data_IF_005302085213
#
_entry.id   IF_005302085213
#
_cell.length_a   1.000
_cell.length_b   1.000
_cell.length_c   1.000
_cell.angle_alpha   90.00
_cell.angle_beta   90.00
_cell.angle_gamma   90.00
#
_symmetry.space_group_name_H-M   'P 1'
#
loop_
_entity.id
_entity.type
_entity.pdbx_description
1 polymer ?
#
# COMPACT_ATOMS: atom_id res chain seq x y z
N UNK A 1 -35.81 -16.18 80.85
CA UNK A 1 -34.67 -15.85 80.00
C UNK A 1 -34.98 -17.03 79.06
N UNK A 2 -35.17 -16.19 77.91
CA UNK A 2 -35.40 -16.87 76.58
C UNK A 2 -34.08 -15.68 76.26
N UNK A 3 -33.06 -16.31 74.62
CA UNK A 3 -32.14 -15.65 74.73
C UNK A 3 -31.64 -16.92 73.31
N UNK A 4 -31.84 -15.60 72.29
CA UNK A 4 -31.90 -16.07 70.88
C UNK A 4 -30.66 -16.42 70.23
N UNK A 5 -30.76 -17.07 69.18
CA UNK A 5 -30.18 -18.22 68.25
C UNK A 5 -29.15 -16.85 67.35
N UNK A 6 -28.12 -17.22 66.98
CA UNK A 6 -26.83 -16.50 66.74
C UNK A 6 -26.98 -17.11 65.04
N UNK A 7 -27.18 -17.02 63.94
CA UNK A 7 -26.86 -17.15 62.83
C UNK A 7 -24.71 -16.57 62.28
N UNK A 8 -23.97 -17.83 62.37
CA UNK A 8 -22.57 -17.78 61.82
C UNK A 8 -22.64 -17.51 60.46
N UNK A 9 -22.34 -16.25 59.81
CA UNK A 9 -22.43 -16.15 58.50
C UNK A 9 -20.66 -16.59 57.92
N UNK A 10 -20.48 -17.67 57.24
CA UNK A 10 -19.48 -17.82 56.37
C UNK A 10 -18.46 -17.00 55.58
N UNK A 11 -18.03 -16.53 55.86
CA UNK A 11 -17.24 -15.32 55.18
C UNK A 11 -16.24 -16.07 53.98
N UNK A 12 -16.17 -16.04 52.39
CA UNK A 12 -15.37 -16.63 51.65
C UNK A 12 -14.27 -16.45 51.92
N UNK A 13 -12.83 -17.02 51.96
CA UNK A 13 -11.71 -16.63 51.89
C UNK A 13 -11.44 -15.73 50.48
N UNK A 14 -10.54 -14.74 50.91
CA UNK A 14 -10.04 -13.92 49.59
C UNK A 14 -9.27 -15.04 48.80
N UNK A 15 -9.74 -15.37 47.37
CA UNK A 15 -9.14 -16.20 46.42
C UNK A 15 -7.30 -14.27 46.45
N UNK A 16 -6.73 -15.24 46.08
CA UNK A 16 -5.09 -14.99 45.94
C UNK A 16 -5.22 -14.54 44.27
N UNK A 17 -5.46 -13.35 43.85
CA UNK A 17 -5.28 -13.35 42.45
C UNK A 17 -4.04 -13.26 41.87
N UNK A 18 -3.17 -14.33 42.09
CA UNK A 18 -1.91 -14.69 41.17
C UNK A 18 -2.10 -14.72 39.89
N UNK A 19 -3.50 -14.39 39.32
CA UNK A 19 -3.88 -14.94 37.98
C UNK A 19 -3.86 -13.00 37.37
N UNK A 20 -2.07 -12.69 37.08
CA UNK A 20 -2.39 -11.53 36.22
C UNK A 20 -0.87 -11.01 36.00
N UNK A 21 0.45 -11.14 37.05
CA UNK A 21 1.67 -10.91 37.04
C UNK A 21 2.53 -11.83 36.05
N UNK A 22 2.58 -12.86 36.22
CA UNK A 22 3.36 -14.13 35.18
C UNK A 22 2.77 -13.68 33.59
N UNK A 23 1.34 -13.28 33.42
CA UNK A 23 0.34 -13.64 32.06
C UNK A 23 1.36 -12.84 31.73
N UNK A 24 0.82 -11.44 32.27
CA UNK A 24 1.21 -10.08 32.16
C UNK A 24 2.93 -10.24 31.32
N UNK A 25 3.68 -10.59 32.23
CA UNK A 25 4.89 -10.83 31.85
C UNK A 25 5.70 -11.50 30.70
N UNK A 26 4.68 -12.47 30.46
CA UNK A 26 4.36 -13.55 29.25
C UNK A 26 4.04 -12.21 27.78
N UNK A 27 2.94 -11.92 27.95
CA UNK A 27 2.58 -10.95 26.77
C UNK A 27 3.77 -9.49 26.83
N UNK A 28 4.27 -9.21 28.17
CA UNK A 28 5.45 -7.77 27.65
C UNK A 28 6.91 -8.88 26.65
N UNK A 29 7.25 -10.07 27.08
CA UNK A 29 8.24 -10.33 26.63
C UNK A 29 8.66 -10.26 24.90
N UNK A 30 9.79 -9.13 24.71
CA UNK A 30 9.87 -9.00 23.00
C UNK A 30 8.65 -8.07 22.32
N UNK A 31 7.82 -7.54 23.51
CA UNK A 31 7.14 -6.62 22.53
C UNK A 31 7.57 -4.77 22.58
N UNK A 32 7.41 -3.99 21.76
CA UNK A 32 7.92 -2.86 21.88
C UNK A 32 7.59 -1.92 22.72
N UNK A 33 5.73 -2.09 23.13
CA UNK A 33 4.99 -1.19 23.94
C UNK A 33 4.93 -2.28 24.87
N UNK A 34 5.39 -2.16 26.24
CA UNK A 34 4.99 -2.88 27.45
C UNK A 34 3.73 -2.08 27.84
N UNK A 35 3.01 -3.21 28.85
CA UNK A 35 1.92 -2.75 29.81
C UNK A 35 2.24 -2.68 31.17
N UNK A 36 2.20 -1.83 31.68
CA UNK A 36 1.92 -1.32 33.73
C UNK A 36 2.31 -0.10 33.82
N UNK A 37 1.63 -0.23 35.40
CA UNK A 37 1.36 1.02 35.89
C UNK A 37 2.47 1.82 35.73
N UNK A 38 2.06 3.24 35.21
CA UNK A 38 2.97 4.73 34.84
C UNK A 38 3.56 4.70 33.14
N UNK A 39 2.79 3.45 32.29
CA UNK A 39 3.16 3.43 30.92
C UNK A 39 1.78 3.55 29.89
N UNK A 40 2.17 4.58 29.61
CA UNK A 40 0.86 5.02 28.43
C UNK A 40 0.31 3.83 27.53
N UNK A 41 -1.01 3.24 27.24
CA UNK A 41 -0.84 2.04 26.32
C UNK A 41 -1.34 2.72 24.95
N UNK A 42 -0.08 1.99 24.55
CA UNK A 42 -0.30 2.28 22.21
C UNK A 42 -1.35 1.30 22.38
N UNK A 43 -1.75 -0.03 22.59
CA UNK A 43 -2.52 -0.95 22.06
C UNK A 43 -3.87 -0.43 22.28
N UNK A 44 -4.47 0.49 21.52
CA UNK A 44 -5.79 1.10 21.59
C UNK A 44 -6.53 0.50 20.52
N UNK A 45 -5.89 0.19 19.52
CA UNK A 45 -6.63 0.14 18.42
C UNK A 45 -7.11 -1.47 18.26
N UNK A 46 -8.75 -1.65 17.35
CA UNK A 46 -9.46 -2.32 17.24
C UNK A 46 -9.38 -2.98 16.00
N UNK A 47 -10.01 -4.33 15.88
CA UNK A 47 -10.25 -5.01 15.05
C UNK A 47 -10.57 -4.50 13.62
N UNK A 48 -11.47 -3.49 13.83
CA UNK A 48 -12.28 -2.33 12.66
C UNK A 48 -11.45 -1.64 12.34
N UNK A 49 -10.87 -0.58 13.55
CA UNK A 49 -10.56 0.36 13.37
C UNK A 49 -9.13 -0.04 12.40
N UNK A 50 -8.32 -1.11 13.01
CA UNK A 50 -7.18 -1.88 12.15
C UNK A 50 -7.26 -2.27 10.64
N UNK A 51 -8.99 -2.50 10.59
CA UNK A 51 -9.41 -2.88 8.89
C UNK A 51 -9.41 -2.10 8.17
N UNK A 52 -9.72 -1.09 8.49
CA UNK A 52 -10.39 0.61 8.25
C UNK A 52 -8.71 1.08 7.34
N UNK A 53 -8.13 0.84 8.53
CA UNK A 53 -6.41 1.39 8.42
C UNK A 53 -6.18 0.91 7.29
N UNK A 54 -5.70 -0.74 7.06
CA UNK A 54 -5.37 -1.62 5.95
C UNK A 54 -6.12 -0.84 4.38
N UNK A 55 -7.47 -0.82 4.95
CA UNK A 55 -7.89 -0.61 3.81
C UNK A 55 -7.40 0.92 2.75
N UNK A 56 -6.95 1.77 3.92
CA UNK A 56 -6.38 3.19 3.24
C UNK A 56 -5.40 2.98 2.72
N UNK A 57 -4.71 2.65 3.28
CA UNK A 57 -3.00 1.63 3.06
C UNK A 57 -3.19 0.98 1.37
N UNK A 58 -3.83 -0.11 1.45
CA UNK A 58 -3.85 -0.46 0.21
C UNK A 58 -4.86 0.44 -1.19
N UNK A 59 -6.15 0.97 -0.48
CA UNK A 59 -7.10 1.38 -1.28
C UNK A 59 -6.67 2.77 -1.30
N UNK A 60 -5.70 2.74 -2.58
CA UNK A 60 -5.05 4.70 -2.85
C UNK A 60 -4.68 4.87 -4.12
N UNK A 61 -3.41 4.45 -4.52
CA UNK A 61 -3.60 5.15 -6.12
C UNK A 61 -3.16 3.79 -7.04
N UNK A 62 -3.60 2.72 -6.20
CA UNK A 62 -3.01 1.22 -7.06
C UNK A 62 -4.40 1.03 -8.54
N UNK A 63 -5.48 1.22 -7.56
CA UNK A 63 -6.58 1.48 -8.36
C UNK A 63 -7.40 1.94 -9.45
N UNK A 64 -6.21 3.39 -9.68
CA UNK A 64 -6.32 3.92 -10.83
C UNK A 64 -5.52 3.53 -11.67
N UNK A 65 -4.98 2.07 -11.92
CA UNK A 65 -4.17 2.16 -12.85
C UNK A 65 -4.45 0.60 -13.52
N UNK A 66 -5.62 -0.37 -12.63
CA UNK A 66 -5.66 -1.22 -13.05
C UNK A 66 -6.54 -1.36 -14.73
N UNK A 67 -7.92 -0.47 -14.69
CA UNK A 67 -8.06 -0.12 -15.83
C UNK A 67 -7.40 -0.30 -17.27
N UNK A 68 -6.54 0.16 -17.24
CA UNK A 68 -5.28 0.89 -18.55
C UNK A 68 -4.80 -0.87 -18.38
N UNK A 69 -4.39 -1.24 -17.39
CA UNK A 69 -3.31 -2.54 -17.15
C UNK A 69 -4.42 -3.57 -17.95
N UNK A 70 -5.97 -3.70 -17.74
CA UNK A 70 -6.74 -4.19 -18.27
C UNK A 70 -6.87 -4.19 -19.97
N UNK A 71 -6.63 -3.17 -20.46
CA UNK A 71 -6.74 -2.51 -21.96
C UNK A 71 -5.46 -3.34 -22.32
N UNK A 72 -4.29 -3.64 -21.70
CA UNK A 72 -3.06 -4.39 -21.57
C UNK A 72 -3.10 -6.15 -22.19
N UNK A 73 -3.73 -6.45 -20.94
CA UNK A 73 -4.33 -8.04 -21.11
C UNK A 73 -5.68 -8.03 -21.34
N UNK A 74 -6.39 -7.31 -21.94
CA UNK A 74 -7.37 -7.82 -22.20
C UNK A 74 -8.69 -8.02 -20.76
N UNK A 75 -9.47 -8.16 -20.96
CA UNK A 75 -10.80 -8.18 -19.19
C UNK A 75 -10.45 -9.50 -19.23
N UNK A 76 -10.58 -10.54 -19.60
CA UNK A 76 -10.79 -12.07 -18.76
C UNK A 76 -9.09 -12.00 -17.87
N UNK A 77 -8.07 -12.04 -18.79
CA UNK A 77 -6.22 -12.46 -18.15
C UNK A 77 -6.39 -11.09 -17.15
N UNK A 78 -6.80 -10.04 -17.65
CA UNK A 78 -6.97 -8.72 -16.20
C UNK A 78 -7.80 -8.99 -15.29
N UNK A 79 -8.81 -9.66 -15.50
CA UNK A 79 -9.77 -9.75 -13.90
C UNK A 79 -8.66 -11.20 -13.49
N UNK A 80 -8.49 -12.07 -14.08
CA UNK A 80 -7.33 -13.30 -13.15
C UNK A 80 -6.57 -12.91 -12.71
N UNK A 81 -5.80 -11.76 -13.01
CA UNK A 81 -4.96 -11.13 -12.63
C UNK A 81 -5.24 -10.31 -11.40
N UNK A 82 -5.79 -10.08 -11.30
CA UNK A 82 -6.64 -8.80 -9.95
C UNK A 82 -6.96 -10.12 -9.03
N UNK A 83 -7.92 -10.89 -9.27
CA UNK A 83 -7.89 -12.15 -8.60
C UNK A 83 -6.96 -12.82 -7.72
N UNK A 84 -5.44 -13.16 -9.18
CA UNK A 84 -5.04 -14.02 -8.23
C UNK A 84 -3.81 -12.96 -7.68
N UNK A 85 -3.36 -12.14 -7.80
CA UNK A 85 -2.67 -11.36 -7.06
C UNK A 85 -3.30 -10.87 -5.84
N UNK A 86 -4.61 -10.33 -5.72
CA UNK A 86 -5.23 -10.25 -4.63
C UNK A 86 -5.11 -11.20 -3.14
N UNK A 87 -5.61 -12.53 -3.97
CA UNK A 87 -5.73 -13.43 -3.42
C UNK A 87 -4.15 -13.81 -2.89
N UNK A 88 -2.89 -13.98 -3.80
CA UNK A 88 -1.70 -14.15 -3.20
C UNK A 88 -0.65 -13.05 -2.25
N UNK A 89 -1.39 -11.86 -2.42
CA UNK A 89 -1.12 -10.54 -1.23
C UNK A 89 -2.02 -11.13 -0.03
N UNK A 90 -2.98 -11.21 -0.49
CA UNK A 90 -3.18 -11.55 1.26
C UNK A 90 -3.38 -12.78 1.94
N UNK A 91 -2.65 -13.74 1.50
CA UNK A 91 -2.39 -15.31 1.76
C UNK A 91 -0.69 -14.46 2.47
N UNK A 92 0.00 -13.60 1.87
CA UNK A 92 1.44 -12.87 2.17
C UNK A 92 1.54 -11.97 3.75
N UNK A 93 0.35 -10.95 3.35
CA UNK A 93 -0.05 -10.84 4.67
C UNK A 93 -0.31 -11.51 5.94
N UNK A 94 -1.33 -12.80 5.65
CA UNK A 94 -1.31 -13.41 6.45
C UNK A 94 -0.30 -14.36 6.98
N UNK A 95 0.60 -15.27 6.27
CA UNK A 95 1.86 -15.54 6.87
C UNK A 95 3.26 -14.28 7.73
N UNK A 96 2.82 -13.19 6.88
CA UNK A 96 3.76 -12.06 7.92
C UNK A 96 3.13 -11.83 9.36
N UNK A 97 1.80 -11.89 9.58
CA UNK A 97 0.92 -11.58 10.70
C UNK A 97 1.24 -13.08 11.51
N UNK A 98 1.25 -14.10 10.91
CA UNK A 98 1.48 -15.64 11.50
C UNK A 98 3.20 -15.72 11.76
N UNK A 99 3.94 -15.29 10.68
CA UNK A 99 5.25 -15.24 11.58
C UNK A 99 5.31 -14.41 12.57
N UNK A 100 5.26 -13.29 12.61
CA UNK A 100 5.27 -12.30 13.95
C UNK A 100 4.58 -12.98 15.21
N UNK A 101 3.61 -13.99 14.71
CA UNK A 101 2.99 -14.36 16.44
C UNK A 101 3.45 -15.28 16.62
N UNK A 102 4.42 -16.20 15.87
CA UNK A 102 5.32 -17.51 16.23
C UNK A 102 6.84 -17.04 16.61
N UNK A 103 6.80 -15.85 16.50
CA UNK A 103 8.44 -15.25 17.04
C UNK A 103 8.22 -13.87 17.10
N UNK A 104 8.38 -14.19 18.32
CA UNK A 104 8.55 -12.66 19.45
C UNK A 104 9.89 -11.41 18.84
N UNK A 105 9.63 -10.58 19.18
CA UNK A 105 10.74 -9.67 18.58
C UNK A 105 10.34 -8.87 17.10
N UNK A 106 9.51 -9.54 16.40
CA UNK A 106 9.74 -9.41 14.93
C UNK A 106 8.80 -8.53 14.59
N UNK A 107 9.19 -7.30 15.02
CA UNK A 107 7.91 -5.68 14.67
C UNK A 107 8.04 -5.02 13.36
N UNK A 108 8.89 -5.67 12.31
CA UNK A 108 8.77 -5.07 11.30
C UNK A 108 9.61 -6.21 10.21
N UNK A 109 8.66 -6.00 8.66
CA UNK A 109 9.49 -6.85 8.01
C UNK A 109 10.96 -7.16 7.88
N UNK A 110 11.88 -5.66 8.30
CA UNK A 110 13.57 -5.87 8.62
C UNK A 110 13.92 -6.85 9.61
N UNK A 111 13.06 -6.98 10.54
CA UNK A 111 13.53 -8.12 11.62
C UNK A 111 13.05 -9.29 10.84
N UNK A 112 11.67 -9.55 10.74
CA UNK A 112 12.13 -11.11 10.12
C UNK A 112 12.65 -11.50 8.86
N UNK A 113 12.97 -10.43 8.10
CA UNK A 113 14.11 -10.61 7.39
C UNK A 113 15.25 -11.05 8.07
N UNK A 114 16.05 -10.18 9.28
CA UNK A 114 16.86 -10.37 10.07
C UNK A 114 16.84 -12.11 10.10
N UNK A 115 15.91 -12.30 10.41
CA UNK A 115 15.53 -13.53 11.96
C UNK A 115 16.09 -15.01 10.26
N UNK A 116 15.39 -14.64 9.38
CA UNK A 116 15.26 -15.62 8.41
C UNK A 116 17.15 -15.88 7.67
N UNK A 117 17.68 -14.92 7.43
CA UNK A 117 18.53 -14.69 6.92
C UNK A 117 19.51 -13.69 7.17
N UNK A 118 19.52 -13.35 8.18
CA UNK A 118 20.97 -12.17 9.09
C UNK A 118 20.62 -10.91 8.60
N UNK A 119 22.03 -10.40 9.05
CA UNK A 119 21.92 -8.82 9.32
C UNK A 119 22.24 -8.24 7.55
N UNK A 120 22.74 -8.78 6.17
CA UNK A 120 22.31 -9.08 5.01
C UNK A 120 21.11 -8.83 4.26
N UNK A 121 20.69 -9.87 5.20
CA UNK A 121 18.96 -9.80 4.60
C UNK A 121 18.36 -8.40 5.16
N UNK A 122 18.40 -8.09 6.40
CA UNK A 122 17.53 -6.80 7.15
C UNK A 122 17.84 -5.92 6.76
N UNK A 123 19.04 -5.70 6.57
CA UNK A 123 19.64 -4.42 5.62
C UNK A 123 18.83 -4.09 3.72
N UNK A 124 18.98 -5.52 3.21
CA UNK A 124 18.31 -5.51 1.50
C UNK A 124 16.50 -5.36 2.17
N UNK A 125 15.97 -5.93 2.76
CA UNK A 125 14.87 -5.76 3.27
C UNK A 125 14.64 -4.23 3.46
N UNK A 126 15.25 -3.54 4.09
CA UNK A 126 14.83 -2.39 4.52
C UNK A 126 15.50 -1.44 3.63
N UNK A 127 16.18 -1.74 2.76
CA UNK A 127 16.50 -1.18 1.60
C UNK A 127 15.12 -1.24 0.73
N UNK A 128 14.82 -2.00 0.08
CA UNK A 128 13.60 -2.62 -0.52
C UNK A 128 12.39 -1.42 -0.54
N UNK A 129 11.91 -1.56 1.42
CA UNK A 129 11.02 -0.99 1.73
C UNK A 129 11.28 0.36 1.72
N UNK A 130 12.30 0.67 1.94
CA UNK A 130 12.41 2.62 1.19
C UNK A 130 11.97 2.84 -0.31
N UNK A 131 12.45 2.14 -1.17
CA UNK A 131 12.65 1.80 -2.40
C UNK A 131 11.12 1.63 -2.50
N UNK A 132 10.29 0.84 -2.43
CA UNK A 132 9.30 0.47 -2.49
C UNK A 132 8.11 1.99 -1.92
N UNK A 133 8.28 2.26 -0.76
CA UNK A 133 7.35 3.35 -0.53
C UNK A 133 7.56 4.68 -0.50
N UNK A 134 8.91 5.03 -1.45
CA UNK A 134 9.11 5.91 -2.20
C UNK A 134 8.48 6.06 -3.53
N UNK A 135 8.53 5.16 -3.85
CA UNK A 135 8.37 4.92 -5.47
C UNK A 135 6.58 5.10 -5.28
N UNK A 136 6.12 4.27 -4.43
CA UNK A 136 4.37 4.61 -4.43
C UNK A 136 3.95 5.79 -3.85
N UNK A 137 4.86 6.50 -3.03
CA UNK A 137 4.77 8.40 -2.33
C UNK A 137 4.71 9.22 -3.75
N UNK A 138 5.92 8.62 -4.62
CA UNK A 138 6.43 9.28 -5.72
C UNK A 138 4.87 9.28 -6.83
N UNK A 139 4.27 8.46 -6.59
CA UNK A 139 2.98 7.91 -7.52
C UNK A 139 1.98 9.07 -7.00
N UNK A 140 2.07 9.11 -5.60
CA UNK A 140 1.05 10.04 -5.06
C UNK A 140 1.18 11.71 -5.72
N UNK A 141 2.28 11.71 -5.27
CA UNK A 141 2.83 13.28 -6.02
C UNK A 141 2.45 13.85 -7.68
N UNK A 142 2.69 12.71 -8.10
CA UNK A 142 2.14 12.05 -9.78
C UNK A 142 0.20 12.56 -9.57
N UNK A 143 -0.11 11.50 -8.46
CA UNK A 143 -1.55 11.63 -8.67
C UNK A 143 -2.18 13.39 -9.02
N UNK A 144 -1.53 13.61 -7.26
CA UNK A 144 -1.93 15.76 -6.60
C UNK A 144 -1.56 16.36 -7.94
N UNK A 145 -0.48 16.19 -8.76
CA UNK A 145 -0.34 16.99 -9.97
C UNK A 145 -1.15 17.19 -10.79
N UNK A 146 -1.84 15.69 -11.34
CA UNK A 146 -2.54 15.42 -12.26
C UNK A 146 -4.20 15.94 -11.92
N UNK A 147 -4.49 15.77 -10.57
CA UNK A 147 -5.48 16.45 -9.67
C UNK A 147 -5.14 18.32 -10.00
N UNK A 148 -4.24 18.75 -9.78
CA UNK A 148 -4.29 19.91 -10.05
C UNK A 148 -4.06 20.31 -11.81
N UNK A 149 -3.53 19.97 -12.28
CA UNK A 149 -3.89 20.35 -14.05
C UNK A 149 -5.25 20.19 -14.08
N UNK A 150 -5.75 19.24 -13.71
CA UNK A 150 -7.22 18.48 -14.45
C UNK A 150 -7.98 19.55 -14.02
N UNK A 151 -8.00 20.11 -12.30
CA UNK A 151 -8.65 21.67 -11.99
C UNK A 151 -8.31 22.81 -12.70
N UNK A 152 -7.11 23.22 -13.07
CA UNK A 152 -6.83 24.29 -13.53
C UNK A 152 -6.80 24.70 -14.86
N UNK A 153 -7.15 23.74 -15.60
CA UNK A 153 -6.96 23.26 -16.97
C UNK A 153 -5.66 23.68 -17.20
N UNK A 154 -4.58 22.80 -16.77
CA UNK A 154 -3.29 22.95 -16.90
C UNK A 154 -2.64 24.52 -16.96
N UNK A 155 -2.92 25.31 -16.00
CA UNK A 155 -2.83 26.51 -15.93
C UNK A 155 -1.12 27.17 -15.63
N UNK A 156 -0.45 26.23 -15.19
CA UNK A 156 1.22 26.04 -15.23
C UNK A 156 1.82 25.11 -15.31
N UNK A 157 2.90 25.16 -15.75
CA UNK A 157 3.87 23.76 -16.27
C UNK A 157 3.55 22.70 -15.07
N UNK A 158 3.71 21.82 -15.93
CA UNK A 158 3.03 20.22 -14.46
C UNK A 158 4.36 20.16 -13.53
N UNK A 159 5.53 20.72 -14.18
CA UNK A 159 6.62 20.44 -12.55
C UNK A 159 6.74 21.31 -11.76
N UNK A 160 5.97 22.39 -12.08
CA UNK A 160 5.39 23.14 -10.89
C UNK A 160 4.00 22.38 -10.23
N UNK A 161 3.29 22.20 -10.91
CA UNK A 161 2.15 21.20 -10.06
C UNK A 161 2.90 20.38 -8.87
N UNK A 162 3.56 19.48 -9.68
CA UNK A 162 4.69 18.74 -8.69
C UNK A 162 5.27 18.96 -7.81
N UNK A 163 5.84 20.38 -8.00
CA UNK A 163 6.61 20.85 -6.52
C UNK A 163 5.35 21.43 -5.90
N UNK A 164 4.28 21.94 -5.69
CA UNK A 164 3.15 22.35 -5.32
C UNK A 164 2.70 21.00 -4.35
N UNK A 165 2.63 19.89 -5.09
CA UNK A 165 2.06 18.95 -4.70
C UNK A 165 2.63 18.12 -3.75
N UNK A 166 4.16 18.18 -4.22
CA UNK A 166 5.42 17.90 -3.24
C UNK A 166 5.29 19.08 -1.48
N UNK A 167 4.93 19.85 -1.86
CA UNK A 167 4.65 20.83 -0.74
C UNK A 167 3.22 20.17 0.29
N UNK A 168 2.47 19.85 -0.19
CA UNK A 168 1.36 19.83 -0.08
C UNK A 168 1.30 17.96 1.13
N UNK A 169 2.12 17.07 0.35
CA UNK A 169 2.55 15.90 0.86
C UNK A 169 3.45 15.81 1.61
N UNK A 170 4.19 16.79 1.67
CA UNK A 170 5.27 16.71 2.65
C UNK A 170 4.68 17.84 4.46
N UNK A 171 3.83 18.37 3.79
CA UNK A 171 2.83 19.46 5.25
C UNK A 171 2.03 18.33 5.81
N UNK A 172 1.26 17.55 4.87
CA UNK A 172 -0.38 16.57 5.26
C UNK A 172 0.96 15.12 6.19
N UNK A 173 2.04 15.02 6.04
CA UNK A 173 2.78 13.91 6.44
C UNK A 173 3.52 14.38 7.35
N UNK A 174 3.74 15.79 7.63
CA UNK A 174 5.00 16.45 9.00
C UNK A 174 4.03 15.62 10.57
N UNK A 175 2.65 15.45 10.72
CA UNK A 175 2.37 15.24 12.28
C UNK A 175 3.02 13.89 12.47
N UNK A 176 3.52 13.72 13.33
CA UNK A 176 4.40 12.84 14.17
C UNK A 176 3.81 11.28 14.59
N UNK A 177 2.62 11.45 14.75
CA UNK A 177 1.74 10.30 15.78
C UNK A 177 0.87 9.75 14.73
N UNK A 178 0.44 8.59 14.30
CA UNK A 178 -0.53 7.85 13.89
C UNK A 178 -1.53 8.09 14.09
N UNK A 179 -2.14 8.12 15.54
CA UNK A 179 -3.18 8.48 15.86
C UNK A 179 -3.80 9.75 15.06
N UNK A 180 -2.72 10.84 15.56
CA UNK A 180 -3.27 12.22 14.62
C UNK A 180 -4.12 12.24 14.15
N UNK A 181 -3.30 11.30 12.78
CA UNK A 181 -3.90 10.81 11.05
C UNK A 181 -5.15 10.03 10.92
N UNK A 182 -5.14 9.15 12.06
CA UNK A 182 -6.15 8.17 12.21
C UNK A 182 -7.38 9.03 10.91
N UNK A 183 -8.12 10.07 11.69
CA UNK A 183 -8.90 10.76 11.17
C UNK A 183 -9.02 11.62 9.63
N UNK A 184 -7.66 11.43 9.50
CA UNK A 184 -6.76 12.13 7.63
C UNK A 184 -7.18 11.29 7.13
N UNK A 185 -6.96 9.45 7.61
CA UNK A 185 -6.96 8.58 6.64
C UNK A 185 -7.97 8.26 6.25
N UNK A 186 -9.05 8.58 7.38
CA UNK A 186 -11.20 8.53 6.55
C UNK A 186 -10.94 8.98 6.04
N UNK A 187 -10.75 10.34 6.19
CA UNK A 187 -11.20 11.59 4.98
C UNK A 187 -10.93 11.30 3.88
N UNK A 188 -9.47 10.59 3.54
CA UNK A 188 -8.63 10.44 2.63
C UNK A 188 -8.83 8.96 1.85
N UNK A 189 -9.45 8.01 2.66
CA UNK A 189 -10.22 6.99 2.31
C UNK A 189 -11.87 7.52 1.19
N UNK A 190 -12.31 7.82 2.13
CA UNK A 190 -14.15 8.38 1.64
C UNK A 190 -13.60 9.20 0.45
N UNK A 191 -12.39 10.02 0.33
CA UNK A 191 -12.24 11.38 -0.67
C UNK A 191 -11.73 10.48 -1.94
N UNK A 192 -10.82 9.36 -1.96
CA UNK A 192 -10.52 8.55 -3.21
C UNK A 192 -11.45 7.65 -3.43
N UNK A 193 -12.30 6.75 -2.50
CA UNK A 193 -13.54 6.25 -3.03
C UNK A 193 -14.24 6.60 -3.81
N UNK A 194 -15.10 7.72 -3.31
CA UNK A 194 -16.12 8.87 -3.79
C UNK A 194 -15.57 9.27 -5.27
N UNK A 195 -14.67 9.86 -5.29
CA UNK A 195 -14.04 10.41 -6.68
C UNK A 195 -13.99 8.84 -7.66
N UNK A 196 -13.54 7.87 -7.46
CA UNK A 196 -13.44 6.50 -8.48
C UNK A 196 -15.04 6.30 -8.55
N UNK A 197 -15.50 6.41 -7.70
CA UNK A 197 -17.07 5.87 -7.56
C UNK A 197 -18.09 6.77 -8.47
N UNK A 198 -17.62 7.62 -8.34
CA UNK A 198 -18.29 9.00 -9.11
C UNK A 198 -17.65 8.93 -10.50
N UNK A 199 -16.65 8.34 -11.33
CA UNK A 199 -15.78 7.94 -12.14
C UNK A 199 -16.48 6.82 -12.91
N UNK A 200 -16.74 5.90 -12.08
CA UNK A 200 -17.02 4.44 -12.41
C UNK A 200 -18.63 4.29 -13.00
N UNK A 201 -19.17 5.26 -12.32
CA UNK A 201 -20.69 5.75 -12.71
C UNK A 201 -20.68 6.48 -13.97
N UNK A 202 -19.85 7.47 -13.89
CA UNK A 202 -20.07 8.32 -15.27
C UNK A 202 -19.39 8.14 -16.26
N UNK A 203 -18.44 7.63 -16.24
CA UNK A 203 -18.43 6.31 -17.40
C UNK A 203 -19.34 5.54 -18.41
N UNK A 204 -20.15 5.37 -17.67
CA UNK A 204 -21.71 4.56 -18.08
C UNK A 204 -22.78 5.34 -18.69
N UNK A 205 -22.88 6.93 -18.33
CA UNK A 205 -23.50 7.99 -18.55
C UNK A 205 -23.13 8.76 -20.18
N UNK A 206 -21.78 8.51 -20.48
CA UNK A 206 -21.18 8.77 -22.21
C UNK A 206 -21.73 7.56 -23.17
N UNK A 207 -22.16 8.05 -24.10
CA UNK A 207 -22.37 7.15 -25.44
C UNK A 207 -20.94 6.99 -25.99
N UNK A 208 -19.96 7.53 -26.00
CA UNK A 208 -18.95 7.20 -26.35
C UNK A 208 -17.70 7.86 -25.27
N UNK A 209 -16.56 6.84 -25.44
CA UNK A 209 -15.41 7.38 -25.03
C UNK A 209 -14.83 8.62 -24.58
N UNK A 210 -14.84 9.59 -23.39
CA UNK A 210 -14.05 11.17 -23.54
C UNK A 210 -12.68 10.93 -24.38
N UNK A 211 -12.19 10.38 -24.35
CA UNK A 211 -10.52 10.33 -24.92
C UNK A 211 -10.76 10.34 -26.57
N UNK A 212 -12.05 9.32 -26.99
CA UNK A 212 -12.05 9.02 -28.42
C UNK A 212 -12.75 9.88 -28.98
N UNK A 213 -12.54 9.79 -30.63
CA UNK A 213 -12.95 10.82 -31.59
C UNK A 213 -14.27 11.33 -31.35
N UNK A 214 -15.05 12.45 -30.63
CA UNK A 214 -16.46 13.06 -30.58
C UNK A 214 -17.70 12.53 -31.87
N UNK A 215 -16.68 12.72 -33.29
CA UNK A 215 -17.07 12.53 -34.03
C UNK A 215 -17.05 11.16 -35.27
N UNK A 216 -17.19 10.74 -36.16
CA UNK A 216 -16.76 10.08 -37.36
C UNK A 216 -16.58 8.43 -36.15
N UNK A 217 -16.34 7.24 -36.96
CA UNK A 217 -15.99 6.41 -36.55
C UNK A 217 -14.43 6.06 -36.14
N UNK A 218 -14.35 5.40 -34.78
CA UNK A 218 -13.60 4.95 -33.82
C UNK A 218 -13.75 3.70 -33.54
N UNK A 219 -11.97 3.39 -33.43
CA UNK A 219 -12.13 2.16 -32.90
C UNK A 219 -12.20 2.14 -31.40
N UNK A 220 -13.04 1.40 -30.63
CA UNK A 220 -12.71 1.48 -29.14
C UNK A 220 -11.71 0.31 -28.74
N UNK A 221 -11.39 -0.18 -29.50
CA UNK A 221 -9.94 -1.14 -28.71
C UNK A 221 -10.59 -2.01 -27.87
N UNK A 222 -11.83 -2.15 -27.77
CA UNK A 222 -12.08 -3.63 -26.64
C UNK A 222 -11.33 -5.08 -26.94
N UNK A 223 -10.93 -5.53 -25.72
CA UNK A 223 -10.27 -7.37 -25.78
C UNK A 223 -10.76 -7.79 -24.60
N UNK A 224 -11.23 -9.16 -24.95
CA UNK A 224 -10.92 -9.85 -23.86
C UNK A 224 -10.65 -10.41 -23.32
N UNK A 225 -9.52 -11.40 -24.70
CA UNK A 225 -8.20 -11.41 -24.42
C UNK A 225 -7.04 -10.26 -25.49
N UNK A 226 -6.04 -9.60 -24.62
CA UNK A 226 -4.80 -8.76 -25.08
C UNK A 226 -3.54 -9.68 -25.36
N UNK A 227 -3.21 -9.38 -26.68
CA UNK A 227 -1.84 -9.92 -27.10
C UNK A 227 -0.70 -8.59 -27.02
N UNK A 228 0.06 -8.77 -25.27
CA UNK A 228 0.57 -7.47 -25.22
C UNK A 228 2.23 -8.06 -25.94
N UNK A 229 2.99 -7.71 -25.95
CA UNK A 229 4.36 -8.07 -25.72
C UNK A 229 5.33 -8.27 -24.09
N UNK A 230 5.94 -9.22 -24.35
CA UNK A 230 6.70 -9.62 -22.94
C UNK A 230 6.40 -8.20 -22.62
N UNK A 231 7.28 -7.07 -22.48
CA UNK A 231 7.10 -5.77 -21.45
C UNK A 231 5.83 -5.68 -21.28
N UNK A 232 5.07 -4.94 -22.09
CA UNK A 232 3.93 -4.06 -21.79
C UNK A 232 3.07 -5.41 -21.01
N UNK A 233 2.83 -6.77 -21.22
CA UNK A 233 2.46 -7.33 -20.41
C UNK A 233 3.07 -8.13 -18.76
N UNK A 234 4.24 -7.79 -18.97
CA UNK A 234 5.40 -7.70 -17.06
C UNK A 234 4.62 -6.87 -16.25
N UNK A 235 4.64 -5.33 -17.53
CA UNK A 235 4.30 -4.31 -16.66
C UNK A 235 3.28 -4.09 -16.17
N UNK A 236 1.87 -4.70 -16.89
CA UNK A 236 0.66 -4.61 -16.65
C UNK A 236 0.37 -5.21 -15.35
N UNK A 237 0.79 -6.47 -15.59
CA UNK A 237 0.71 -7.60 -14.60
C UNK A 237 1.30 -7.08 -12.90
N UNK A 238 2.84 -6.81 -13.07
CA UNK A 238 3.57 -6.05 -11.90
C UNK A 238 2.35 -4.59 -11.65
N UNK A 239 1.87 -3.90 -12.43
CA UNK A 239 0.88 -2.48 -11.67
C UNK A 239 -0.12 -3.24 -10.95
N UNK A 240 -0.39 -4.53 -11.59
CA UNK A 240 -2.59 -5.02 -10.69
C UNK A 240 -1.71 -5.69 -9.52
N UNK A 241 -0.35 -6.17 -9.53
CA UNK A 241 0.49 -6.92 -8.13
C UNK A 241 0.97 -5.40 -6.91
N UNK A 242 1.22 -4.66 -7.51
CA UNK A 242 1.72 -3.54 -6.43
C UNK A 242 0.37 -2.98 -6.19
N UNK A 243 -0.74 -3.10 -6.42
CA UNK A 243 -1.74 -2.14 -6.04
C UNK A 243 -2.18 -3.22 -4.53
N UNK A 244 -2.05 -4.50 -4.32
CA UNK A 244 -2.05 -4.83 -3.12
C UNK A 244 -0.58 -5.45 -2.11
N UNK A 245 0.20 -5.01 -3.01
CA UNK A 245 1.14 -5.73 -2.19
C UNK A 245 1.60 -4.82 -1.05
N UNK A 246 0.99 -3.79 -0.65
CA UNK A 246 1.99 -3.20 0.44
C UNK A 246 1.96 -3.48 1.82
N UNK A 247 1.46 -4.73 1.80
CA UNK A 247 1.10 -5.42 2.89
C UNK A 247 2.19 -5.78 4.71
N UNK A 248 3.51 -5.05 3.68
CA UNK A 248 4.57 -4.98 4.83
C UNK A 248 4.10 -4.10 5.42
N UNK A 249 3.50 -2.57 5.40
CA UNK A 249 2.97 -1.75 6.43
C UNK A 249 2.17 -2.35 7.63
N UNK A 250 1.43 -3.94 7.88
CA UNK A 250 0.04 -4.37 8.01
C UNK A 250 0.71 -4.04 9.65
N UNK A 251 2.18 -4.66 9.39
CA UNK A 251 2.98 -4.94 11.22
C UNK A 251 3.18 -4.16 11.83
N UNK A 252 3.35 -2.94 12.07
CA UNK A 252 3.12 -1.48 13.04
C UNK A 252 1.57 -1.62 13.31
N UNK A 253 0.93 -1.71 12.47
CA UNK A 253 -0.44 -1.29 12.76
C UNK A 253 -0.78 -2.63 13.78
N UNK A 254 -0.82 -3.92 13.46
CA UNK A 254 -0.75 -4.74 14.53
C UNK A 254 -0.37 -5.04 15.96
N UNK A 255 1.15 -4.19 15.83
CA UNK A 255 1.25 -3.78 17.00
C UNK A 255 1.18 -2.55 18.30
N UNK A 256 -0.06 -1.93 17.68
CA UNK A 256 -0.77 -1.39 18.17
C UNK A 256 -2.20 -1.96 18.56
N UNK A 257 -2.98 -3.14 18.36
CA UNK A 257 -3.77 -3.58 18.07
C UNK A 257 -4.08 -4.33 19.70
N UNK A 258 -5.23 -3.98 20.16
CA UNK A 258 -5.74 -4.44 21.49
C UNK A 258 -5.54 -5.60 21.72
N UNK A 259 -6.00 -6.23 20.59
CA UNK A 259 -6.09 -8.17 20.49
C UNK A 259 -5.00 -8.36 19.56
N UNK A 260 -3.73 -8.78 18.97
CA UNK A 260 -3.44 -9.54 18.00
C UNK A 260 -3.80 -10.63 17.31
N UNK A 261 -4.51 -11.51 17.86
CA UNK A 261 -5.11 -12.46 17.31
C UNK A 261 -6.29 -12.56 16.15
N UNK A 262 -7.21 -10.91 16.43
CA UNK A 262 -7.80 -10.59 15.64
C UNK A 262 -7.13 -10.00 13.83
N UNK A 263 -5.97 -9.89 13.52
CA UNK A 263 -5.22 -9.50 12.97
C UNK A 263 -5.38 -10.31 11.78
N UNK A 264 -6.02 -11.69 11.63
CA UNK A 264 -6.17 -12.37 10.47
C UNK A 264 -8.34 -11.94 10.06
N UNK A 265 -8.61 -11.52 10.99
CA UNK A 265 -10.15 -10.84 10.68
C UNK A 265 -9.72 -9.60 9.66
N UNK A 266 -9.08 -9.10 10.55
CA UNK A 266 -8.81 -7.51 9.80
C UNK A 266 -8.44 -7.07 8.50
N UNK A 267 -7.64 -8.09 8.41
CA UNK A 267 -6.72 -8.47 6.64
C UNK A 267 -7.84 -8.80 5.35
N UNK A 268 -8.66 -9.83 6.15
CA UNK A 268 -9.39 -10.71 5.33
C UNK A 268 -10.63 -9.87 4.71
N UNK A 269 -11.33 -8.96 5.34
CA UNK A 269 -12.07 -7.61 5.30
C UNK A 269 -11.64 -6.35 4.25
N UNK A 270 -10.82 -6.23 5.07
CA UNK A 270 -9.78 -5.18 4.13
C UNK A 270 -9.39 -5.85 2.53
N UNK A 271 -8.69 -6.69 2.68
CA UNK A 271 -8.28 -7.23 1.55
C UNK A 271 -9.77 -7.83 0.33
N UNK A 272 -10.76 -8.41 0.66
CA UNK A 272 -12.12 -8.69 0.49
C UNK A 272 -12.89 -7.54 -0.18
N UNK A 273 -12.97 -6.55 0.42
CA UNK A 273 -13.60 -5.01 -0.02
C UNK A 273 -12.52 -5.02 -1.06
N UNK A 274 -10.96 -4.70 -1.03
CA UNK A 274 -10.45 -4.19 -1.93
C UNK A 274 -10.37 -4.68 -3.06
N UNK A 275 -10.37 -5.99 -3.12
CA UNK A 275 -10.53 -7.23 -4.38
C UNK A 275 -11.89 -6.85 -4.93
N UNK A 276 -13.27 -7.02 -4.30
CA UNK A 276 -14.36 -6.41 -4.97
C UNK A 276 -14.15 -5.13 -5.71
N UNK A 277 -13.88 -4.25 -4.66
CA UNK A 277 -13.46 -2.92 -5.09
C UNK A 277 -12.73 -2.66 -6.55
N UNK A 278 -11.73 -3.24 -7.04
CA UNK A 278 -10.78 -3.46 -7.94
C UNK A 278 -11.13 -4.37 -8.80
N UNK A 279 -11.56 -4.99 -8.95
CA UNK A 279 -12.26 -6.16 -9.94
C UNK A 279 -13.37 -4.93 -10.46
N UNK A 280 -14.40 -5.45 -10.04
CA UNK A 280 -15.50 -4.17 -10.15
C UNK A 280 -15.38 -2.71 -10.85
N UNK A 281 -15.05 -2.19 -10.19
CA UNK A 281 -14.56 -0.49 -10.77
C UNK A 281 -13.56 -1.19 -12.16
N UNK A 282 -12.50 -2.05 -11.95
CA UNK A 282 -11.33 -2.04 -13.24
C UNK A 282 -12.27 -2.16 -14.34
N UNK A 283 -13.70 -3.55 -14.37
CA UNK A 283 -14.17 -4.33 -15.33
C UNK A 283 -15.13 -3.21 -16.06
N UNK A 284 -15.63 -2.26 -15.08
CA UNK A 284 -16.96 -1.35 -15.42
C UNK A 284 -16.07 0.29 -16.21
N UNK A 285 -14.91 0.30 -15.86
CA UNK A 285 -14.22 1.27 -16.58
C UNK A 285 -13.89 0.90 -17.91
N UNK A 286 -12.93 -0.51 -17.80
CA UNK A 286 -12.03 -0.99 -19.12
C UNK A 286 -13.76 -1.38 -20.34
N UNK A 287 -14.84 -1.82 -19.64
CA UNK A 287 -15.79 -2.07 -20.86
C UNK A 287 -16.07 -0.50 -21.56
N UNK A 288 -16.79 0.51 -21.04
CA UNK A 288 -16.94 1.76 -21.20
C UNK A 288 -15.89 1.98 -21.95
N UNK A 289 -14.93 2.38 -21.53
CA UNK A 289 -13.91 3.09 -22.30
C UNK A 289 -12.62 2.64 -23.09
N UNK A 290 -12.58 0.61 -23.46
CA UNK A 290 -11.90 0.71 -23.88
C UNK A 290 -10.47 0.84 -24.13
N UNK A 291 -9.82 1.35 -25.49
CA UNK A 291 -8.30 1.37 -25.27
C UNK A 291 -8.16 2.80 -24.56
N UNK A 292 -9.35 3.82 -24.47
CA UNK A 292 -9.53 5.33 -24.40
C UNK A 292 -9.44 5.64 -22.70
N UNK A 293 -9.63 4.44 -22.04
CA UNK A 293 -8.63 4.53 -20.71
C UNK A 293 -8.12 5.56 -20.53
N UNK A 294 -7.79 6.78 -19.25
CA UNK A 294 -6.93 7.20 -18.59
C UNK A 294 -6.15 6.74 -18.14
N UNK A 295 -4.94 7.61 -17.83
CA UNK A 295 -4.25 6.89 -16.63
C UNK A 295 -3.38 8.37 -15.78
N UNK A 296 -4.07 8.67 -14.69
CA UNK A 296 -5.16 7.39 -13.84
C UNK A 296 -6.14 7.51 -14.66
N UNK A 297 -6.74 6.68 -13.82
CA UNK A 297 -8.38 6.21 -14.59
C UNK A 297 -9.62 7.90 -13.96
N UNK A 298 -8.92 8.47 -13.35
CA UNK A 298 -10.03 9.61 -12.88
C UNK A 298 -10.10 10.60 -13.84
N UNK A 299 -9.59 10.16 -14.95
CA UNK A 299 -9.11 11.48 -16.00
C UNK A 299 -10.45 10.86 -17.02
N UNK A 300 -11.49 9.58 -17.11
CA UNK A 300 -12.13 8.87 -18.52
C UNK A 300 -13.65 8.98 -18.70
N UNK A 301 -13.86 10.11 -17.24
CA UNK A 301 -15.58 10.25 -17.34
C UNK A 301 -15.53 12.00 -18.42
N UNK A 302 -14.73 12.26 -18.99
CA UNK A 302 -14.60 13.58 -19.56
C UNK A 302 -14.45 14.81 -18.53
N UNK A 303 -14.99 16.03 -19.49
CA UNK A 303 -14.05 17.22 -18.66
C UNK A 303 -14.83 17.39 -17.54
N UNK A 304 -15.86 17.66 -17.29
CA UNK A 304 -16.86 18.18 -16.56
C UNK A 304 -16.33 16.83 -15.16
N UNK A 305 -17.13 15.68 -15.36
CA UNK A 305 -16.87 14.33 -14.37
C UNK A 305 -15.51 14.28 -13.70
N UNK A 306 -14.54 14.93 -14.82
CA UNK A 306 -13.16 14.86 -14.22
C UNK A 306 -12.80 15.63 -13.21
N UNK A 307 -12.76 16.76 -13.44
CA UNK A 307 -12.86 18.28 -12.30
C UNK A 307 -13.66 17.46 -11.01
N UNK A 308 -14.68 17.02 -11.24
CA UNK A 308 -15.48 16.63 -9.44
C UNK A 308 -14.66 15.83 -9.03
N UNK A 309 -14.55 14.55 -10.13
CA UNK A 309 -13.72 13.39 -9.70
C UNK A 309 -12.13 13.59 -8.93
N UNK A 310 -11.51 14.83 -9.74
CA UNK A 310 -10.40 15.31 -8.72
C UNK A 310 -9.89 16.24 -7.92
N UNK A 311 -11.26 16.96 -7.91
CA UNK A 311 -11.55 17.97 -7.10
C UNK A 311 -11.97 17.10 -5.61
N UNK A 312 -12.59 16.35 -5.41
CA UNK A 312 -13.26 15.53 -4.70
C UNK A 312 -11.96 14.59 -4.16
N UNK A 313 -11.36 13.81 -4.96
CA UNK A 313 -9.82 13.17 -5.00
C UNK A 313 -8.57 13.30 -4.61
N UNK A 314 -8.43 14.57 -4.50
CA UNK A 314 -7.42 15.47 -4.41
C UNK A 314 -6.88 15.63 -3.00
N UNK A 315 -7.78 15.41 -1.41
CA UNK A 315 -6.98 15.06 -0.33
C UNK A 315 -6.81 13.76 -0.19
N UNK A 316 -7.48 12.39 -0.67
CA UNK A 316 -7.12 11.56 -0.78
C UNK A 316 -5.81 10.77 -1.20
N UNK A 317 -5.72 11.80 -2.45
CA UNK A 317 -4.23 11.32 -3.40
C UNK A 317 -2.67 12.25 -2.54
N UNK A 318 -3.38 13.21 -1.94
CA UNK A 318 -2.70 13.95 -0.72
C UNK A 318 -2.07 13.10 0.61
N UNK A 319 -2.97 12.56 1.00
CA UNK A 319 -3.22 11.75 2.36
C UNK A 319 -2.29 10.08 1.83
N UNK A 320 -2.33 9.80 0.47
CA UNK A 320 -1.63 8.76 0.23
C UNK A 320 -0.18 8.95 0.38
N UNK A 321 -0.23 10.18 -0.97
CA UNK A 321 1.23 10.25 -1.09
C UNK A 321 1.85 10.35 0.45
N UNK A 322 1.61 11.33 1.46
CA UNK A 322 2.09 11.56 2.44
C UNK A 322 1.90 10.61 3.81
N UNK A 323 1.18 9.53 3.76
CA UNK A 323 1.02 8.19 4.30
C UNK A 323 2.78 7.67 3.94
N UNK A 324 2.94 7.21 2.79
CA UNK A 324 3.76 6.20 2.08
C UNK A 324 5.39 7.28 2.29
N UNK A 325 5.32 8.34 2.30
CA UNK A 325 6.61 9.39 2.62
C UNK A 325 6.67 9.68 3.85
N UNK A 326 5.46 9.44 4.93
CA UNK A 326 5.96 9.24 6.04
C UNK A 326 6.43 7.87 6.57
N UNK A 327 5.31 7.34 6.15
CA UNK A 327 6.30 5.36 6.39
C UNK A 327 7.60 5.32 6.23
N UNK A 328 8.22 5.47 5.15
CA UNK A 328 9.80 5.85 4.80
C UNK A 328 10.48 6.59 5.73
N UNK A 329 10.19 7.77 5.66
CA UNK A 329 10.53 8.99 6.91
C UNK A 329 10.81 8.36 8.00
N UNK A 330 9.85 7.68 8.54
CA UNK A 330 9.54 6.75 9.99
C UNK A 330 10.70 6.46 10.37
N UNK A 331 10.58 5.06 9.36
CA UNK A 331 11.65 4.31 9.13
C UNK A 331 12.85 4.56 9.15
N UNK A 332 13.79 5.57 8.53
CA UNK A 332 14.75 6.62 8.98
C UNK A 332 14.90 7.01 9.74
N UNK A 333 14.25 7.73 10.39
CA UNK A 333 14.10 8.30 11.58
C UNK A 333 14.71 7.64 12.77
N UNK A 334 13.66 6.42 12.95
CA UNK A 334 13.52 5.10 14.10
C UNK A 334 14.93 4.55 13.88
N UNK A 335 15.68 4.54 12.77
CA UNK A 335 17.10 4.01 12.40
C UNK A 335 17.95 5.17 12.89
N UNK A 336 17.95 5.88 12.72
CA UNK A 336 19.30 7.19 13.05
C UNK A 336 19.27 7.59 14.35
N UNK A 337 18.19 7.39 15.23
CA UNK A 337 17.78 7.84 16.39
C UNK A 337 17.53 6.88 17.65
N UNK A 338 17.54 5.38 17.10
CA UNK A 338 17.36 3.82 17.80
C UNK A 338 17.85 4.06 19.62
N UNK A 339 18.86 4.43 19.36
CA UNK A 339 19.83 4.95 20.93
C UNK A 339 19.71 5.83 21.83
N UNK A 340 19.04 6.80 20.55
CA UNK A 340 19.10 8.03 21.40
C UNK A 340 17.71 8.55 22.42
N UNK A 341 18.25 9.77 22.92
CA UNK A 341 17.36 10.02 24.43
C UNK A 341 16.85 10.85 23.25
N UNK A 342 16.51 11.26 22.36
CA UNK A 342 15.91 12.21 21.63
C UNK A 342 14.88 11.38 20.46
N UNK A 343 15.11 10.20 20.56
CA UNK A 343 13.76 9.32 19.38
C UNK A 343 12.33 9.50 20.14
N UNK A 344 12.75 9.96 21.38
CA UNK A 344 11.39 9.81 21.83
C UNK A 344 10.90 11.36 22.93
N UNK A 345 12.23 12.26 23.25
CA UNK A 345 12.38 13.40 23.78
C UNK A 345 11.34 14.55 22.89
N UNK A 346 10.83 15.13 23.19
CA UNK A 346 10.09 16.93 22.51
C UNK A 346 11.95 17.60 22.63
N UNK A 347 12.36 17.35 21.65
CA UNK A 347 13.69 17.84 21.62
C UNK A 347 13.99 18.66 19.81
N UNK A 348 15.18 19.30 20.12
CA UNK A 348 15.17 20.30 18.58
C UNK A 348 16.01 19.12 17.51
N UNK A 349 16.77 18.32 18.34
CA UNK A 349 16.87 17.50 17.44
C UNK A 349 15.97 16.21 16.74
N UNK A 350 15.34 15.83 17.98
CA UNK A 350 14.32 15.18 17.43
C UNK A 350 13.12 15.43 15.87
N UNK A 351 12.35 16.71 16.34
CA UNK A 351 12.32 17.73 15.21
C UNK A 351 13.06 17.58 13.79
N UNK A 352 14.37 18.32 14.07
CA UNK A 352 14.90 18.56 12.89
C UNK A 352 15.14 17.11 11.95
N UNK A 353 15.73 16.31 12.70
CA UNK A 353 15.69 14.37 12.24
C UNK A 353 14.67 14.26 11.72
N UNK A 354 13.26 14.15 12.35
CA UNK A 354 12.19 14.51 12.08
C UNK A 354 11.67 14.58 10.60
N UNK A 355 12.03 16.11 10.83
CA UNK A 355 11.50 17.24 9.29
C UNK A 355 12.50 16.90 8.00
N UNK A 356 13.64 16.73 8.75
CA UNK A 356 14.74 16.17 7.88
C UNK A 356 14.62 15.20 6.50
N UNK A 357 14.66 14.45 7.54
CA UNK A 357 14.52 12.96 7.18
C UNK A 357 13.14 13.22 5.86
N UNK A 358 12.21 13.51 6.26
CA UNK A 358 10.65 13.82 5.42
C UNK A 358 11.11 14.33 4.67
N UNK A 359 11.79 15.70 4.83
CA UNK A 359 11.73 16.42 3.23
C UNK A 359 12.66 15.70 2.87
N UNK A 360 13.56 14.96 3.27
CA UNK A 360 14.52 14.18 1.79
C UNK A 360 13.98 13.34 1.30
N UNK A 361 12.80 12.53 1.85
CA UNK A 361 11.90 11.33 1.09
C UNK A 361 11.09 12.40 0.22
N UNK A 362 10.73 13.58 1.02
CA UNK A 362 9.87 13.85 -0.20
C UNK A 362 10.79 14.58 -1.74
N UNK A 363 11.81 15.23 -1.31
CA UNK A 363 12.62 15.48 -2.48
C UNK A 363 13.00 14.36 -3.45
N UNK A 364 13.50 13.08 -2.73
CA UNK A 364 13.83 11.99 -3.49
C UNK A 364 12.34 11.44 -4.25
N UNK A 365 11.22 11.73 -3.95
CA UNK A 365 10.31 11.23 -4.28
C UNK A 365 9.57 12.03 -5.48
N UNK A 366 9.55 13.33 -5.22
CA UNK A 366 9.56 14.31 -6.30
C UNK A 366 10.42 14.51 -7.40
N UNK A 367 11.59 13.94 -7.58
CA UNK A 367 12.79 14.01 -8.58
C UNK A 367 11.93 13.01 -9.08
N UNK A 368 11.84 11.53 -8.40
CA UNK A 368 11.66 10.22 -9.41
C UNK A 368 9.88 10.91 -10.64
N UNK A 369 9.03 11.36 -9.43
CA UNK A 369 7.38 11.86 -10.17
C UNK A 369 7.97 12.54 -10.93
N UNK A 370 9.11 13.56 -11.34
CA UNK A 370 9.41 14.32 -12.18
C UNK A 370 10.31 13.84 -13.69
N UNK A 371 10.60 12.65 -13.23
CA UNK A 371 11.87 12.00 -14.17
C UNK A 371 11.04 10.98 -14.22
N UNK A 372 10.33 10.14 -14.39
CA UNK A 372 9.34 9.26 -14.88
C UNK A 372 7.61 9.56 -14.51
N UNK A 373 7.08 10.82 -15.45
CA UNK A 373 5.73 11.07 -14.83
C UNK A 373 4.75 10.65 -15.66
N UNK A 374 4.54 9.19 -15.90
CA UNK A 374 3.96 8.13 -16.04
C UNK A 374 3.69 7.36 -14.68
N UNK A 375 2.16 7.33 -14.59
CA UNK A 375 2.04 7.09 -13.03
C UNK A 375 1.65 5.44 -13.00
N UNK A 376 1.46 4.92 -14.42
CA UNK A 376 1.63 3.22 -14.26
C UNK A 376 2.89 2.55 -14.49
N UNK A 377 3.83 3.78 -14.77
CA UNK A 377 5.18 2.98 -15.04
C UNK A 377 5.52 2.76 -13.35
N UNK A 378 5.76 4.12 -12.25
CA UNK A 378 5.92 3.99 -11.33
C UNK A 378 5.50 3.30 -9.88
N UNK A 379 4.16 2.29 -10.76
CA UNK A 379 3.30 1.34 -10.09
C UNK A 379 3.91 -0.20 -10.03
N UNK A 380 4.33 0.32 -11.75
CA UNK A 380 4.79 -1.09 -11.74
C UNK A 380 6.30 -1.39 -11.24
N UNK A 381 7.28 -0.26 -11.61
CA UNK A 381 8.47 -0.45 -10.82
C UNK A 381 8.55 -0.21 -9.70
N UNK A 382 7.90 0.23 -9.00
CA UNK A 382 7.37 -0.38 -6.93
C UNK A 382 6.72 -1.46 -7.08
N UNK A 383 6.12 -2.03 -7.69
CA UNK A 383 5.75 -3.99 -7.66
C UNK A 383 6.57 -4.26 -8.14
N UNK A 384 7.48 -4.21 -8.77
CA UNK A 384 8.75 -5.46 -9.35
C UNK A 384 9.64 -5.54 -8.57
N UNK A 385 10.37 -4.43 -8.83
CA UNK A 385 11.81 -3.78 -8.40
C UNK A 385 11.89 -4.20 -6.77
N UNK A 386 10.78 -3.97 -5.95
CA UNK A 386 10.88 -3.77 -4.66
C UNK A 386 9.72 -4.70 -3.59
N UNK A 387 8.52 -4.52 -4.60
CA UNK A 387 7.25 -5.35 -3.45
C UNK A 387 7.25 -6.75 -4.30
N UNK A 388 7.75 -7.42 -5.35
CA UNK A 388 7.94 -8.69 -5.21
C UNK A 388 8.88 -9.37 -5.07
N UNK A 389 9.70 -8.73 -4.30
CA UNK A 389 10.68 -9.30 -3.37
C UNK A 389 10.31 -8.99 -2.01
N UNK A 390 9.60 -8.43 -1.38
CA UNK A 390 9.66 -8.10 0.01
C UNK A 390 8.19 -8.61 0.01
N UNK A 391 7.21 -8.27 -0.24
CA UNK A 391 5.54 -9.18 -0.50
C UNK A 391 5.11 -10.40 -1.14
N UNK A 392 6.11 -10.45 -1.69
CA UNK A 392 5.63 -12.09 -2.53
C UNK A 392 7.02 -13.03 -2.11
N UNK A 393 8.44 -12.82 -2.61
CA UNK A 393 9.22 -14.02 -2.11
C UNK A 393 9.70 -13.62 -0.53
N UNK A 394 9.79 -12.53 0.21
CA UNK A 394 10.10 -12.82 1.84
C UNK A 394 8.94 -13.67 2.51
N UNK A 395 7.91 -13.42 2.03
CA UNK A 395 6.46 -14.29 2.78
C UNK A 395 6.67 -15.74 2.25
N UNK A 396 7.27 -16.18 1.08
CA UNK A 396 7.25 -17.82 1.04
C UNK A 396 8.84 -17.99 1.53
N UNK A 397 9.46 -17.23 2.08
CA UNK A 397 10.72 -17.62 2.94
C UNK A 397 10.28 -17.61 3.80
N UNK A 398 9.81 -17.04 3.96
CA UNK A 398 9.10 -17.23 6.07
C UNK A 398 8.14 -18.64 6.17
N UNK A 399 7.25 -18.43 5.10
CA UNK A 399 6.82 -20.14 5.60
C UNK A 399 7.67 -21.46 5.51
N UNK A 400 8.57 -21.66 4.27
CA UNK A 400 9.69 -22.00 4.36
C UNK A 400 10.28 -22.88 5.32
N UNK A 401 10.67 -20.95 6.28
CA UNK A 401 11.69 -21.08 7.27
C UNK A 401 10.76 -22.12 8.59
N UNK A 402 9.66 -21.45 8.75
CA UNK A 402 8.76 -22.45 9.69
C UNK A 402 8.52 -23.45 9.42
N UNK A 403 8.26 -23.98 8.50
CA UNK A 403 8.25 -25.25 8.51
C UNK A 403 9.52 -26.37 6.89
N UNK A 404 10.29 -26.40 7.47
CA UNK A 404 11.85 -26.78 7.14
C UNK A 404 11.53 -28.24 7.02
N UNK A 405 10.60 -28.70 8.26
CA UNK A 405 10.65 -30.43 7.82
C UNK A 405 9.63 -30.67 6.76
N UNK A 406 9.11 -29.83 6.03
CA UNK A 406 7.48 -30.32 5.63
C UNK A 406 8.43 -30.47 3.68
N UNK A 407 9.95 -30.87 3.88
CA UNK A 407 10.15 -31.07 2.71
C UNK A 407 10.15 -32.99 2.38
N UNK A 408 10.42 -32.98 4.01
CA UNK A 408 10.46 -34.43 4.09
C UNK A 408 9.29 -35.57 4.27
N UNK A 409 8.42 -34.40 4.51
CA UNK A 409 6.55 -34.90 4.75
C UNK A 409 5.95 -35.50 4.18
N UNK A 410 4.92 -35.38 4.46
CA UNK A 410 3.32 -36.29 3.50
C UNK A 410 3.10 -35.27 2.39
N UNK A 411 2.55 -36.00 1.17
CA UNK A 411 2.79 -35.30 -0.07
C UNK A 411 2.26 -34.01 0.05
N UNK A 412 0.51 -33.59 0.93
CA UNK A 412 0.64 -32.42 1.05
C UNK A 412 1.87 -31.60 1.62
N UNK A 413 2.27 -31.70 2.49
CA UNK A 413 3.41 -31.13 3.20
C UNK A 413 4.08 -30.72 2.20
N UNK A 414 4.71 -31.88 1.30
CA UNK A 414 5.68 -31.17 0.07
C UNK A 414 5.37 -30.70 -0.93
N UNK A 415 3.94 -30.86 -1.40
CA UNK A 415 3.02 -29.99 -1.93
C UNK A 415 3.18 -28.46 -1.56
N UNK A 416 2.92 -28.28 -0.08
CA UNK A 416 2.82 -26.75 0.39
C UNK A 416 4.00 -26.36 0.05
N UNK A 417 4.52 -27.02 0.49
CA UNK A 417 6.57 -26.11 0.39
C UNK A 417 6.79 -26.36 -0.81
N UNK A 418 6.57 -26.82 -1.82
CA UNK A 418 6.77 -26.47 -3.23
C UNK A 418 6.15 -24.98 -3.53
N UNK A 419 4.76 -25.33 -3.41
CA UNK A 419 4.15 -23.77 -3.63
C UNK A 419 4.89 -22.42 -2.64
N UNK A 420 5.22 -23.03 -1.86
CA UNK A 420 6.33 -21.71 -1.23
C UNK A 420 7.43 -21.15 -1.84
N UNK A 421 8.52 -22.19 -2.06
CA UNK A 421 9.09 -22.05 -3.22
C UNK A 421 8.64 -21.63 -4.54
N UNK A 422 8.17 -22.06 -5.20
CA UNK A 422 7.39 -21.53 -6.56
C UNK A 422 6.78 -19.96 -6.03
N UNK A 423 6.49 -19.90 -5.03
CA UNK A 423 6.35 -18.28 -4.86
C UNK A 423 7.30 -17.36 -4.89
N UNK A 424 7.97 -17.85 -4.31
CA UNK A 424 9.94 -17.23 -4.22
C UNK A 424 10.44 -17.09 -5.73
N UNK A 425 9.96 -18.05 -6.56
CA UNK A 425 10.76 -18.06 -7.84
C UNK A 425 10.16 -16.99 -8.87
N UNK A 426 8.36 -17.22 -8.54
CA UNK A 426 7.66 -16.07 -8.94
C UNK A 426 8.27 -14.92 -8.73
N UNK A 427 8.12 -14.67 -7.27
CA UNK A 427 8.78 -13.32 -7.06
C UNK A 427 9.81 -12.55 -7.66
N UNK A 428 10.90 -13.45 -7.59
CA UNK A 428 12.29 -13.28 -8.35
C UNK A 428 12.09 -13.02 -9.80
N UNK A 429 11.17 -13.90 -10.39
CA UNK A 429 10.69 -13.49 -11.92
C UNK A 429 10.21 -12.13 -11.95
N UNK A 430 9.09 -11.83 -11.27
CA UNK A 430 8.60 -10.54 -11.61
C UNK A 430 9.54 -9.60 -10.86
N UNK A 431 10.20 -9.60 -10.07
CA UNK A 431 11.51 -8.77 -10.24
C UNK A 431 12.21 -8.32 -11.10
N UNK A 432 12.87 -9.50 -11.46
CA UNK A 432 13.76 -9.27 -13.20
C UNK A 432 12.88 -8.76 -14.24
N UNK A 433 11.88 -9.45 -14.71
CA UNK A 433 10.99 -9.85 -15.81
C UNK A 433 9.86 -8.35 -15.80
N UNK A 434 9.51 -8.10 -14.61
CA UNK A 434 8.69 -6.38 -13.94
C UNK A 434 9.88 -5.33 -14.40
N UNK A 435 10.92 -5.45 -13.97
CA UNK A 435 11.89 -4.18 -14.12
C UNK A 435 12.46 -4.05 -15.26
N UNK A 436 12.84 -5.14 -16.04
CA UNK A 436 12.88 -4.74 -17.62
C UNK A 436 11.67 -4.59 -18.49
N UNK A 437 10.73 -5.03 -17.94
CA UNK A 437 9.58 -4.35 -18.86
C UNK A 437 9.22 -3.05 -18.69
N UNK A 438 9.16 -2.80 -17.01
CA UNK A 438 9.50 -0.98 -16.95
C UNK A 438 10.31 -0.17 -17.65
N UNK A 439 11.62 -0.89 -17.51
CA UNK A 439 12.71 0.24 -18.27
C UNK A 439 12.59 0.17 -19.52
N UNK A 440 12.52 -1.27 -20.51
CA UNK A 440 12.20 -0.58 -22.36
C UNK A 440 10.54 0.15 -22.22
N UNK A 441 9.39 -0.24 -21.78
CA UNK A 441 8.66 1.07 -21.60
C UNK A 441 8.93 2.61 -20.95
N UNK A 442 9.84 2.56 -20.18
CA UNK A 442 10.04 3.98 -20.13
C UNK A 442 10.86 4.55 -21.23
N UNK A 443 12.26 3.45 -21.57
CA UNK A 443 12.94 3.93 -22.87
C UNK A 443 11.79 3.85 -24.44
N UNK A 444 11.41 3.73 -24.86
CA UNK A 444 10.27 3.65 -25.34
C UNK A 444 9.19 4.57 -25.71
N UNK A 445 9.02 5.28 -24.04
CA UNK A 445 7.99 6.19 -23.96
C UNK A 445 8.79 7.40 -23.95
N UNK A 446 10.16 7.40 -23.84
CA UNK A 446 11.21 8.84 -24.16
C UNK A 446 11.72 8.78 -25.66
N UNK A 447 11.49 7.43 -26.22
CA UNK A 447 12.03 7.26 -27.76
C UNK A 447 10.42 7.96 -28.66
N UNK A 448 9.39 7.27 -28.32
CA UNK A 448 8.11 8.01 -29.19
C UNK A 448 7.88 9.21 -28.85
N UNK A 449 7.54 9.99 -27.90
CA UNK A 449 7.82 11.02 -27.39
C UNK A 449 6.85 11.14 -26.85
N UNK A 450 6.21 9.96 -25.75
CA UNK A 450 4.99 10.26 -25.13
C UNK A 450 5.66 10.67 -23.37
N UNK A 451 7.03 10.85 -23.21
CA UNK A 451 7.78 11.37 -22.65
C UNK A 451 8.76 12.17 -22.99
N UNK A 452 8.67 13.35 -23.49
CA UNK A 452 9.45 14.63 -24.27
C UNK A 452 10.70 14.90 -23.41
N UNK A 453 10.35 14.82 -22.24
CA UNK A 453 11.38 15.15 -21.44
C UNK A 453 11.73 14.79 -19.64
N UNK A 454 12.88 14.76 -19.20
CA UNK A 454 12.90 14.79 -17.71
C UNK A 454 12.54 16.01 -17.34
N UNK A 455 11.04 16.28 -15.97
CA UNK A 455 10.91 17.67 -15.94
C UNK A 455 9.97 18.19 -16.77
N UNK A 456 9.34 17.40 -17.58
CA UNK A 456 8.61 18.15 -18.92
C UNK A 456 7.28 19.29 -18.06
N UNK A 457 7.13 20.01 -19.13
CA UNK A 457 5.78 21.12 -18.88
C UNK A 457 4.23 20.46 -19.08
N UNK A 458 4.37 19.25 -20.28
CA UNK A 458 3.30 18.47 -20.75
C UNK A 458 2.33 18.36 -19.67
N UNK A 459 1.18 18.09 -19.94
CA UNK A 459 -0.50 18.11 -19.13
C UNK A 459 -0.35 16.92 -18.83
N UNK A 460 -0.63 16.08 -17.99
CA UNK A 460 -0.27 14.70 -17.54
C UNK A 460 -1.87 14.68 -17.22
N UNK A 461 -2.98 15.30 -17.37
CA UNK A 461 -4.30 15.47 -16.86
C UNK A 461 -5.24 15.08 -18.22
N UNK A 462 -4.73 15.51 -19.45
CA UNK A 462 -5.37 14.96 -20.68
C UNK A 462 -6.62 16.45 -20.95
N UNK A 463 -5.89 17.55 -20.35
CA UNK A 463 -7.02 19.01 -19.99
C UNK A 463 -6.50 19.74 -20.69
N UNK A 464 -6.01 19.68 -22.13
CA UNK A 464 -5.13 20.32 -23.04
C UNK A 464 -5.87 19.63 -24.23
#
# INVERSE_FOLDING_TARGET
MLAEKSHDIIEPAPSNDNVSIEKIDLENDGEIFKRGEGYEDFRTVGWIQTTIIFTKLIFATGVLTIPSAMYTLGAFPGAINVLGWQFLNTYCAQIQGQFRHNHAGCHSIADMGNLVGGKIVRELTGILFLVAFILVGASGIVGTSTALNALSNHSLCTNYFSIIATIMVFIAGSPRKFEKIAWVTWAGFLSVFTAIFIVVVGVTTLNRPAAAPQTGEFDFGYHVIGHPTFAAGMVAASTIFCSGAGTGAFLPVMSEMKNPKDYKKAVNWCMGFVTAAYLTFSIVVYWYCGKWVASPSLGSAGPLIKKIAYGIGILGLVVSGALFNHVSAKYIFVRVLRDSKHLQANSFVHWSVWLGTLATVNVVAFLIASGVPIFNYLLSLAGSIAFAPLALGLPGWLWVYDHKDYWKGTLIQKVLYGLHVLMIIISLFLCIGGTYGVIVQIMDAYKDGSIDSAFSCADNSNSS
#
